data_IF_111856099818
#
_entry.id   IF_111856099818
#
_cell.length_a   1.000
_cell.length_b   1.000
_cell.length_c   1.000
_cell.angle_alpha   90.00
_cell.angle_beta   90.00
_cell.angle_gamma   90.00
#
_symmetry.space_group_name_H-M   'P 1'
#
loop_
_entity.id
_entity.type
_entity.pdbx_description
1 polymer ?
#
# COMPACT_ATOMS: atom_id res chain seq x y z
N UNK A 1 -26.06 27.13 -30.07
CA UNK A 1 -27.13 26.88 -28.78
C UNK A 1 -27.19 25.45 -28.42
N UNK A 2 -26.72 24.22 -28.89
CA UNK A 2 -26.65 23.23 -28.55
C UNK A 2 -25.74 22.17 -27.68
N UNK A 3 -24.54 23.22 -27.69
CA UNK A 3 -22.99 22.77 -26.82
C UNK A 3 -23.46 23.18 -25.33
N UNK A 4 -24.33 24.44 -25.04
CA UNK A 4 -24.39 24.73 -23.90
C UNK A 4 -25.42 24.03 -22.95
N UNK A 5 -25.98 23.35 -23.15
CA UNK A 5 -27.51 22.78 -22.56
C UNK A 5 -26.69 21.56 -21.91
N UNK A 6 -26.18 20.98 -22.26
CA UNK A 6 -24.71 19.47 -21.76
C UNK A 6 -24.12 20.02 -20.65
N UNK A 7 -24.00 20.80 -20.15
CA UNK A 7 -22.77 21.24 -19.17
C UNK A 7 -24.01 21.88 -17.33
N UNK A 8 -25.19 21.74 -17.58
CA UNK A 8 -25.83 21.74 -16.41
C UNK A 8 -26.05 21.24 -15.20
N UNK A 9 -25.22 21.69 -14.49
CA UNK A 9 -25.23 20.39 -13.18
C UNK A 9 -26.25 19.56 -12.73
N UNK A 10 -27.71 20.24 -13.19
CA UNK A 10 -29.03 19.72 -12.87
C UNK A 10 -28.85 18.22 -13.82
N UNK A 11 -28.59 18.64 -15.30
CA UNK A 11 -29.21 17.56 -16.04
C UNK A 11 -28.05 16.12 -16.37
N UNK A 12 -26.82 16.26 -15.45
CA UNK A 12 -25.93 15.22 -15.19
C UNK A 12 -26.18 14.71 -13.87
N UNK A 13 -26.71 15.42 -13.11
CA UNK A 13 -27.21 14.65 -12.07
C UNK A 13 -28.29 13.82 -11.90
N UNK A 14 -29.03 14.51 -13.02
CA UNK A 14 -30.57 13.48 -13.52
C UNK A 14 -30.17 12.67 -13.97
N UNK A 15 -29.05 12.34 -15.07
CA UNK A 15 -28.44 11.18 -15.86
C UNK A 15 -27.97 10.40 -15.12
N UNK A 16 -26.91 11.17 -13.94
CA UNK A 16 -26.15 9.95 -13.43
C UNK A 16 -27.31 8.94 -12.32
N UNK A 17 -28.50 9.96 -12.19
CA UNK A 17 -29.13 9.14 -10.81
C UNK A 17 -30.25 7.95 -11.73
N UNK A 18 -30.30 8.32 -12.89
CA UNK A 18 -30.86 7.49 -14.43
C UNK A 18 -30.39 6.08 -14.22
N UNK A 19 -28.86 6.69 -14.57
CA UNK A 19 -28.56 5.77 -14.54
C UNK A 19 -27.51 4.76 -13.64
N UNK A 20 -27.42 5.25 -12.56
CA UNK A 20 -27.73 4.38 -11.08
C UNK A 20 -28.58 3.63 -10.35
N UNK A 21 -30.13 4.34 -11.60
CA UNK A 21 -31.29 3.39 -10.91
C UNK A 21 -30.96 1.96 -11.92
N UNK A 22 -30.72 2.30 -12.90
CA UNK A 22 -30.70 1.25 -14.03
C UNK A 22 -29.37 0.26 -13.97
N UNK A 23 -28.38 0.71 -13.67
CA UNK A 23 -26.90 0.13 -13.28
C UNK A 23 -26.35 0.84 -11.78
N UNK A 24 -27.26 -0.19 -10.68
CA UNK A 24 -26.52 0.42 -9.54
C UNK A 24 -25.17 -0.44 -9.19
N UNK A 25 -24.47 1.02 -8.88
CA UNK A 25 -22.82 0.51 -8.65
C UNK A 25 -23.14 -0.39 -7.24
N UNK A 26 -22.21 -1.36 -7.16
CA UNK A 26 -22.04 -2.24 -6.17
C UNK A 26 -21.03 -1.85 -5.51
N UNK A 27 -21.48 -2.16 -4.31
CA UNK A 27 -20.08 -2.28 -2.68
C UNK A 27 -18.83 -2.86 -3.62
N UNK A 28 -17.72 -2.74 -3.36
CA UNK A 28 -16.46 -4.09 -3.26
C UNK A 28 -16.62 -4.47 -2.43
N UNK A 29 -17.03 -3.60 -0.84
CA UNK A 29 -16.64 -4.88 0.05
C UNK A 29 -17.25 -6.14 -0.11
N UNK A 30 -18.90 -5.76 -0.08
CA UNK A 30 -20.03 -6.39 0.44
C UNK A 30 -20.79 -6.43 -0.72
N UNK A 31 -20.42 -6.06 -2.10
CA UNK A 31 -21.39 -6.67 -3.36
C UNK A 31 -22.50 -6.00 -3.22
N UNK A 32 -23.41 -5.60 -2.23
CA UNK A 32 -24.98 -4.75 -2.48
C UNK A 32 -24.46 -3.65 -3.12
N UNK A 33 -25.92 -3.32 -3.30
CA UNK A 33 -26.22 -1.65 -4.64
C UNK A 33 -25.83 -0.57 -3.43
N UNK A 34 -25.22 -0.12 -3.56
CA UNK A 34 -24.22 1.63 -3.19
C UNK A 34 -25.59 2.08 -3.04
N UNK A 35 -26.18 2.88 -1.56
CA UNK A 35 -27.28 4.17 -1.92
C UNK A 35 -26.58 5.64 -1.24
N UNK A 36 -25.76 5.41 -0.73
CA UNK A 36 -24.69 6.47 0.37
C UNK A 36 -23.60 7.59 -0.89
N UNK A 37 -23.55 7.29 -1.89
CA UNK A 37 -22.81 8.38 -2.97
C UNK A 37 -21.92 8.06 -3.22
N UNK A 38 -21.19 6.54 -1.95
CA UNK A 38 -19.24 6.53 -2.23
C UNK A 38 -19.02 5.96 -3.46
N UNK A 39 -17.72 6.47 -3.87
CA UNK A 39 -17.38 5.96 -5.01
C UNK A 39 -17.17 4.13 -5.22
N UNK A 40 -16.62 3.48 -4.27
CA UNK A 40 -16.25 2.03 -3.69
C UNK A 40 -16.39 1.30 -3.12
N UNK A 41 -16.80 2.01 -1.69
CA UNK A 41 -17.56 1.08 -0.75
C UNK A 41 -18.55 1.99 -0.31
N UNK A 42 -19.48 1.09 0.40
CA UNK A 42 -20.84 2.06 1.16
C UNK A 42 -20.34 1.97 2.44
N UNK A 43 -21.18 3.08 3.52
CA UNK A 43 -20.85 3.34 4.91
C UNK A 43 -19.96 2.31 5.56
N UNK A 44 -21.03 0.99 6.15
CA UNK A 44 -21.12 -0.03 6.35
C UNK A 44 -19.43 -0.58 6.22
N UNK A 45 -18.62 -0.25 5.07
CA UNK A 45 -17.64 -1.32 4.65
C UNK A 45 -16.85 -0.37 5.06
N UNK A 46 -16.73 0.75 4.80
CA UNK A 46 -15.76 1.56 5.60
C UNK A 46 -15.70 1.44 6.61
N UNK A 47 -16.60 1.57 7.81
CA UNK A 47 -16.71 1.36 9.31
C UNK A 47 -15.93 -0.19 9.70
N UNK A 48 -16.00 -1.17 8.13
CA UNK A 48 -15.48 -2.21 8.72
C UNK A 48 -13.92 -2.59 7.86
N UNK A 49 -13.63 -1.37 7.66
CA UNK A 49 -12.11 -1.69 7.45
C UNK A 49 -10.96 -1.73 9.02
N UNK A 50 -10.65 -2.22 9.52
CA UNK A 50 -9.89 -2.74 10.50
C UNK A 50 -8.05 -2.27 10.52
N UNK A 51 -7.72 -1.03 11.23
CA UNK A 51 -6.63 -0.06 11.25
C UNK A 51 -6.17 -1.11 12.23
N UNK A 52 -4.83 -1.62 12.16
CA UNK A 52 -3.96 -2.37 13.17
C UNK A 52 -3.05 -1.33 13.97
N UNK A 53 -3.69 -1.84 15.47
CA UNK A 53 -3.11 -0.95 16.42
C UNK A 53 -2.23 -1.88 17.57
N UNK A 54 -1.53 -1.16 18.28
CA UNK A 54 -0.58 -1.97 19.12
C UNK A 54 -0.95 -3.00 20.36
N UNK A 55 0.19 -3.51 20.41
CA UNK A 55 1.15 -3.64 20.73
C UNK A 55 1.31 -4.60 19.40
N UNK A 56 2.18 -3.87 18.61
CA UNK A 56 3.37 -4.52 17.38
C UNK A 56 4.57 -4.91 18.02
N UNK A 57 4.84 -6.04 16.77
CA UNK A 57 6.58 -6.09 16.45
C UNK A 57 7.43 -4.70 16.00
N UNK A 58 7.83 -4.38 16.87
CA UNK A 58 8.87 -2.91 16.64
C UNK A 58 9.47 -3.10 15.26
N UNK A 59 10.04 -4.35 14.85
CA UNK A 59 10.87 -4.71 13.46
C UNK A 59 9.81 -4.55 12.41
N UNK A 60 9.08 -5.69 12.22
CA UNK A 60 8.12 -5.64 11.13
C UNK A 60 6.48 -5.57 11.30
N UNK A 61 6.26 -4.92 12.67
CA UNK A 61 4.39 -4.61 12.79
C UNK A 61 3.57 -5.50 12.77
N UNK A 62 4.15 -7.16 12.97
CA UNK A 62 3.22 -8.08 13.36
C UNK A 62 2.15 -7.54 14.54
N UNK A 63 0.64 -7.83 14.46
CA UNK A 63 0.16 -7.79 15.85
C UNK A 63 0.83 -8.82 16.49
N UNK A 64 0.98 -8.46 18.31
CA UNK A 64 0.71 -9.75 18.92
C UNK A 64 -0.31 -10.13 19.06
N UNK A 65 -0.15 -11.65 19.00
CA UNK A 65 -1.33 -12.07 19.55
C UNK A 65 -1.69 -12.64 20.99
N UNK A 66 -2.35 -11.56 21.44
CA UNK A 66 -2.61 -11.23 23.42
C UNK A 66 -3.72 -12.09 23.87
N UNK A 67 -2.95 -13.36 24.03
CA UNK A 67 -3.55 -13.67 25.38
C UNK A 67 -3.45 -13.33 26.58
N UNK A 68 -2.46 -12.20 27.04
CA UNK A 68 -1.74 -12.36 28.00
C UNK A 68 -1.37 -10.47 28.30
N UNK A 69 -0.84 -9.85 29.37
CA UNK A 69 0.13 -9.23 29.61
C UNK A 69 1.28 -8.65 29.15
N UNK A 70 1.68 -8.75 27.59
CA UNK A 70 2.78 -8.06 27.17
C UNK A 70 3.20 -7.05 27.68
N UNK A 71 4.35 -6.43 27.99
CA UNK A 71 5.14 -5.28 28.15
C UNK A 71 4.63 -4.75 27.12
N UNK A 72 3.94 -3.58 26.36
CA UNK A 72 3.66 -2.94 25.48
C UNK A 72 4.85 -2.43 24.83
N UNK A 73 5.99 -2.17 25.76
CA UNK A 73 7.45 -1.75 25.09
C UNK A 73 7.94 -2.97 24.69
N UNK A 74 8.59 -2.97 23.49
CA UNK A 74 9.73 -4.12 22.95
C UNK A 74 9.67 -5.44 23.05
N UNK A 75 7.99 -5.36 22.21
CA UNK A 75 7.75 -6.82 21.31
C UNK A 75 8.53 -6.87 19.98
N UNK A 76 9.22 -7.93 19.85
CA UNK A 76 9.85 -8.78 18.79
C UNK A 76 9.35 -10.10 18.45
N UNK A 77 8.82 -10.61 17.68
CA UNK A 77 8.21 -11.12 16.75
C UNK A 77 9.25 -12.92 17.05
N UNK A 78 9.04 -14.07 16.80
CA UNK A 78 10.05 -14.80 17.25
C UNK A 78 11.16 -15.07 15.45
N UNK A 79 10.49 -14.31 14.14
CA UNK A 79 10.76 -14.18 13.02
C UNK A 79 12.12 -13.28 12.97
N UNK A 80 11.90 -11.95 13.91
CA UNK A 80 12.98 -11.04 13.78
C UNK A 80 13.92 -11.30 14.70
N UNK A 81 13.57 -11.50 15.78
CA UNK A 81 14.48 -11.98 17.01
C UNK A 81 15.99 -12.85 16.22
N UNK A 82 15.49 -13.60 15.05
CA UNK A 82 16.56 -14.45 14.51
C UNK A 82 17.41 -13.45 13.50
N UNK A 83 16.72 -12.36 13.45
CA UNK A 83 17.63 -11.12 12.55
C UNK A 83 17.07 -11.35 10.93
N UNK A 84 15.68 -11.23 10.46
CA UNK A 84 15.18 -12.18 9.52
C UNK A 84 14.81 -11.17 8.53
N UNK A 85 15.21 -9.53 8.56
CA UNK A 85 15.22 -8.67 7.48
C UNK A 85 15.86 -7.64 7.63
N UNK A 86 16.24 -6.47 6.34
CA UNK A 86 17.24 -5.42 5.95
C UNK A 86 16.83 -4.33 6.54
N UNK A 87 15.09 -4.13 6.13
CA UNK A 87 14.48 -2.95 6.49
C UNK A 87 14.69 -2.58 8.40
N UNK A 88 14.75 -1.30 8.77
CA UNK A 88 14.71 -0.72 9.79
C UNK A 88 13.80 -1.17 10.74
N UNK A 89 12.27 -0.91 10.12
CA UNK A 89 10.78 -0.97 10.73
C UNK A 89 10.33 -1.20 9.89
N UNK A 90 8.74 -1.83 9.59
CA UNK A 90 8.08 -2.12 9.06
C UNK A 90 6.36 -1.87 9.81
N UNK A 91 5.56 -1.12 8.75
CA UNK A 91 4.47 -0.75 9.65
C UNK A 91 3.20 -1.06 8.47
N UNK A 92 2.35 -1.77 8.72
CA UNK A 92 0.69 -1.57 7.44
C UNK A 92 -0.39 -0.98 8.49
N UNK A 93 -0.96 -0.41 7.18
CA UNK A 93 -2.42 0.47 7.55
C UNK A 93 -3.41 -0.66 8.39
N UNK A 94 -4.13 -1.87 7.63
CA UNK A 94 -4.19 -2.61 8.08
C UNK A 94 -4.27 -4.30 7.98
N UNK A 95 -5.38 -4.91 8.58
CA UNK A 95 -5.44 -6.54 8.26
C UNK A 95 -5.69 -6.34 6.86
N UNK A 96 -5.23 -7.67 5.95
CA UNK A 96 -4.97 -8.29 4.75
C UNK A 96 -6.56 -9.25 4.87
N UNK A 97 -7.84 -8.73 5.00
CA UNK A 97 -8.62 -9.63 5.37
C UNK A 97 -10.14 -8.64 4.42
N UNK A 98 -11.30 -9.12 4.89
CA UNK A 98 -12.54 -8.79 4.06
C UNK A 98 -12.49 -7.68 3.46
N UNK A 99 -13.22 -6.08 3.83
CA UNK A 99 -13.14 -5.26 2.70
C UNK A 99 -11.70 -4.97 2.44
N UNK A 100 -10.66 -4.32 3.39
CA UNK A 100 -9.16 -4.12 2.84
C UNK A 100 -8.49 -5.06 1.37
N UNK A 101 -8.87 -6.60 1.91
CA UNK A 101 -8.82 -7.38 1.01
C UNK A 101 -9.27 -7.12 -0.42
N UNK A 102 -10.56 -6.89 -0.16
CA UNK A 102 -11.65 -6.70 -1.69
C UNK A 102 -11.26 -5.34 -2.34
N UNK A 103 -10.69 -4.31 -1.96
CA UNK A 103 -10.66 -3.49 -2.23
C UNK A 103 -8.92 -3.25 -2.60
N UNK A 104 -8.21 -3.88 -2.14
CA UNK A 104 -6.68 -3.82 -2.92
C UNK A 104 -6.74 -4.71 -4.09
N UNK A 105 -7.61 -5.84 -3.75
CA UNK A 105 -7.82 -6.84 -5.26
C UNK A 105 -8.44 -5.95 -6.49
N UNK A 106 -9.45 -5.14 -5.95
CA UNK A 106 -10.42 -4.18 -6.76
C UNK A 106 -9.29 -3.35 -7.71
N UNK A 107 -8.58 -2.62 -6.64
CA UNK A 107 -7.60 -1.60 -7.13
C UNK A 107 -6.34 -2.31 -7.73
N UNK A 108 -6.24 -3.29 -7.80
CA UNK A 108 -4.97 -4.45 -8.25
C UNK A 108 -5.49 -4.77 -9.92
N UNK A 109 -6.62 -5.17 -9.66
CA UNK A 109 -7.01 -6.52 -11.27
C UNK A 109 -8.23 -5.57 -11.86
N UNK A 110 -8.60 -4.38 -11.39
CA UNK A 110 -9.83 -3.58 -12.21
C UNK A 110 -9.79 -2.63 -12.66
N UNK A 111 -8.23 -1.94 -12.97
CA UNK A 111 -7.71 -1.03 -14.05
C UNK A 111 -8.21 0.72 -12.99
N UNK A 112 -8.65 0.37 -11.44
CA UNK A 112 -9.34 1.61 -10.98
C UNK A 112 -8.44 2.19 -9.81
N UNK A 113 -7.48 3.39 -10.73
CA UNK A 113 -6.57 3.71 -9.71
C UNK A 113 -7.22 4.65 -8.07
N UNK A 114 -8.57 5.62 -9.04
CA UNK A 114 -9.73 5.79 -7.99
C UNK A 114 -9.83 5.16 -6.45
N UNK A 115 -9.59 4.01 -6.33
CA UNK A 115 -10.07 3.10 -5.47
C UNK A 115 -9.19 3.62 -4.54
N UNK A 116 -7.81 4.05 -4.26
CA UNK A 116 -6.93 4.54 -3.45
C UNK A 116 -7.83 5.43 -2.52
N UNK A 117 -8.48 6.40 -3.17
CA UNK A 117 -9.24 7.62 -2.51
C UNK A 117 -10.05 6.82 -1.21
N UNK A 118 -10.96 5.46 -1.26
CA UNK A 118 -11.58 5.29 -0.39
C UNK A 118 -10.32 5.02 0.89
N UNK A 119 -9.07 4.97 0.78
CA UNK A 119 -8.16 4.66 1.65
C UNK A 119 -7.75 6.01 2.38
N UNK A 120 -7.61 6.40 1.19
CA UNK A 120 -6.77 7.95 2.14
C UNK A 120 -7.52 9.19 3.17
N UNK A 121 -8.33 8.58 3.85
CA UNK A 121 -9.10 9.54 5.46
C UNK A 121 -8.08 8.26 6.28
N UNK A 122 -7.76 7.40 5.88
CA UNK A 122 -7.11 6.24 7.35
C UNK A 122 -6.02 6.81 6.87
N UNK A 123 -5.33 6.39 5.69
CA UNK A 123 -3.93 6.64 5.74
C UNK A 123 -3.34 8.40 6.49
N UNK A 124 -4.27 9.05 6.03
CA UNK A 124 -4.49 11.03 6.82
C UNK A 124 -4.28 10.52 8.32
N UNK A 125 -5.36 10.07 9.02
CA UNK A 125 -5.47 9.92 10.50
C UNK A 125 -4.29 8.82 10.80
N UNK A 126 -4.00 7.79 10.41
CA UNK A 126 -2.59 7.61 10.68
C UNK A 126 -1.04 7.61 10.43
N UNK A 127 -1.47 8.50 9.06
CA UNK A 127 0.15 9.64 9.64
C UNK A 127 0.31 10.69 9.67
N UNK A 128 -0.64 11.37 10.44
CA UNK A 128 -1.00 12.42 11.29
C UNK A 128 -0.58 11.91 12.60
N UNK A 129 -0.79 10.98 13.07
CA UNK A 129 -0.16 10.38 13.99
C UNK A 129 1.21 10.47 14.61
N UNK A 130 1.92 10.03 13.55
CA UNK A 130 3.24 9.74 13.33
C UNK A 130 4.18 10.38 12.68
N UNK A 131 3.62 11.57 12.43
CA UNK A 131 4.27 12.89 10.89
C UNK A 131 5.84 12.88 11.76
N UNK A 132 6.34 12.84 12.64
CA UNK A 132 7.17 13.19 13.35
C UNK A 132 8.73 12.09 13.34
N UNK A 133 7.81 11.21 12.71
CA UNK A 133 8.91 10.21 12.75
C UNK A 133 9.13 9.94 11.45
N UNK A 134 8.98 10.61 10.28
CA UNK A 134 9.25 10.74 9.04
C UNK A 134 9.61 11.62 8.88
N UNK A 135 9.81 12.99 9.26
CA UNK A 135 10.99 13.89 9.02
C UNK A 135 12.32 13.72 8.44
N UNK A 136 12.89 14.60 7.16
CA UNK A 136 13.87 14.15 6.21
C UNK A 136 13.85 12.92 5.61
N UNK A 137 12.69 11.79 5.52
CA UNK A 137 12.51 10.61 5.00
C UNK A 137 12.53 11.44 3.64
N UNK A 138 12.60 10.44 2.22
CA UNK A 138 12.33 10.35 1.46
C UNK A 138 11.61 9.56 1.16
N UNK A 139 10.24 9.87 0.18
CA UNK A 139 9.15 8.59 -0.49
C UNK A 139 9.94 7.17 -1.52
N UNK A 140 9.93 6.62 -1.54
CA UNK A 140 10.16 5.36 -2.97
C UNK A 140 8.72 4.16 -2.61
N UNK A 141 8.73 3.55 -4.29
CA UNK A 141 7.88 2.24 -4.22
C UNK A 141 8.67 1.18 -4.47
N UNK A 142 8.28 0.28 -4.50
CA UNK A 142 8.58 -1.17 -4.73
C UNK A 142 8.01 -0.89 -6.23
N UNK A 143 8.79 -1.12 -7.12
CA UNK A 143 8.79 -0.91 -8.34
C UNK A 143 8.14 -2.54 -9.09
N UNK A 144 6.64 -2.64 -9.76
CA UNK A 144 6.15 -3.47 -10.79
C UNK A 144 7.34 -3.47 -11.79
N UNK A 145 7.03 -5.33 -12.08
CA UNK A 145 7.60 -5.35 -13.63
C UNK A 145 6.86 -4.82 -14.92
N UNK A 146 7.95 -4.44 -15.58
CA UNK A 146 7.22 -4.36 -16.58
C UNK A 146 6.31 -4.76 -17.27
N UNK A 147 6.28 -6.01 -17.21
CA UNK A 147 5.07 -7.14 -18.23
C UNK A 147 3.65 -6.53 -17.13
N UNK A 148 3.74 -6.84 -15.94
CA UNK A 148 2.64 -6.93 -15.25
C UNK A 148 2.16 -4.38 -15.40
N UNK A 149 2.91 -4.30 -15.12
CA UNK A 149 3.08 -2.47 -15.30
C UNK A 149 2.15 -2.70 -16.49
N UNK A 150 2.09 -3.52 -17.78
CA UNK A 150 1.26 -3.53 -19.22
C UNK A 150 0.11 -4.37 -18.92
N UNK A 151 0.11 -4.88 -18.18
CA UNK A 151 -0.95 -5.79 -17.53
C UNK A 151 -2.01 -4.99 -16.86
N UNK A 152 -1.86 -4.36 -16.27
CA UNK A 152 -2.41 -3.31 -14.97
C UNK A 152 -2.95 -2.04 -15.51
N UNK A 153 -1.95 -1.20 -16.21
CA UNK A 153 -2.18 -0.33 -16.75
C UNK A 153 -1.31 1.09 -15.93
N UNK A 154 -1.28 0.96 -14.67
CA UNK A 154 -0.79 1.42 -13.54
C UNK A 154 0.20 0.95 -12.23
N UNK A 155 0.87 1.35 -11.41
CA UNK A 155 1.61 0.84 -10.84
C UNK A 155 1.29 1.39 -9.60
N UNK A 156 0.44 0.34 -9.06
CA UNK A 156 0.47 0.37 -7.38
C UNK A 156 0.73 0.96 -6.26
N UNK A 157 2.28 0.85 -5.92
CA UNK A 157 2.80 0.87 -4.87
C UNK A 157 3.18 2.42 -5.69
N UNK A 158 3.58 2.86 -6.76
CA UNK A 158 3.86 4.07 -7.33
C UNK A 158 2.68 5.58 -6.99
N UNK A 159 1.34 4.69 -7.10
CA UNK A 159 0.14 6.07 -6.66
C UNK A 159 -0.21 5.60 -5.57
N UNK A 160 -0.07 4.96 -4.73
CA UNK A 160 0.10 4.89 -3.42
C UNK A 160 1.18 5.53 -2.73
N UNK A 161 2.47 6.00 -2.93
CA UNK A 161 3.39 6.43 -2.53
C UNK A 161 3.40 7.80 -2.72
N UNK A 162 2.93 8.34 -3.78
CA UNK A 162 2.57 9.68 -4.63
C UNK A 162 1.97 10.38 -3.48
N UNK A 163 0.36 9.54 -3.11
CA UNK A 163 -0.70 10.22 -2.56
C UNK A 163 0.28 10.29 -0.72
N UNK A 164 1.33 8.92 -0.10
CA UNK A 164 1.70 9.24 0.81
C UNK A 164 2.73 10.00 0.80
N UNK A 165 3.62 10.29 0.06
CA UNK A 165 4.25 11.65 -0.05
C UNK A 165 3.51 13.05 -0.10
N UNK A 166 2.20 12.82 -0.56
CA UNK A 166 1.67 14.31 -0.60
C UNK A 166 1.06 14.65 1.05
N UNK A 167 0.55 13.55 1.82
CA UNK A 167 -0.22 13.50 2.95
C UNK A 167 1.28 14.22 3.97
N UNK A 168 2.19 13.76 3.50
CA UNK A 168 3.63 13.72 4.74
C UNK A 168 4.61 14.88 4.24
N UNK A 169 3.93 15.55 2.92
CA UNK A 169 4.64 16.83 2.51
C UNK A 169 6.69 16.20 2.41
N UNK A 170 6.64 15.05 1.59
CA UNK A 170 7.85 14.62 1.60
C UNK A 170 8.51 14.38 0.46
N UNK A 171 9.40 14.28 -0.48
CA UNK A 171 9.92 14.20 -1.83
C UNK A 171 9.83 12.95 -2.08
N UNK A 172 9.17 12.50 -2.98
CA UNK A 172 8.80 11.10 -3.99
C UNK A 172 9.85 11.25 -4.79
N UNK A 173 10.65 10.18 -4.44
CA UNK A 173 11.78 9.49 -5.75
C UNK A 173 11.24 8.53 -6.59
N UNK A 174 11.67 9.30 -7.81
CA UNK A 174 11.25 8.82 -9.29
C UNK A 174 11.84 7.28 -9.87
N UNK A 175 11.22 6.68 -9.03
CA UNK A 175 11.74 5.81 -9.56
C UNK A 175 13.41 4.78 -9.40
N UNK A 176 13.81 5.50 -8.77
CA UNK A 176 15.52 5.49 -8.26
C UNK A 176 15.90 3.33 -8.66
N UNK A 177 14.36 2.97 -8.34
CA UNK A 177 14.17 0.74 -8.06
C UNK A 177 13.54 0.68 -9.66
N UNK A 178 14.20 -0.02 -9.83
CA UNK A 178 13.92 -1.18 -11.23
C UNK A 178 13.63 -2.69 -10.69
N UNK A 179 12.54 -3.23 -11.22
CA UNK A 179 12.44 -4.88 -11.36
C UNK A 179 12.84 -4.86 -12.14
N UNK A 180 13.90 -5.79 -12.41
CA UNK A 180 14.73 -6.37 -13.68
C UNK A 180 14.24 -8.02 -14.00
N UNK A 181 13.45 -8.33 -12.98
CA UNK A 181 13.00 -9.91 -13.25
C UNK A 181 12.36 -10.12 -13.00
N UNK A 182 11.20 -10.62 -13.62
CA UNK A 182 9.83 -11.39 -13.41
C UNK A 182 9.80 -12.35 -12.68
N UNK A 183 9.35 -12.82 -11.47
CA UNK A 183 8.86 -13.64 -10.85
C UNK A 183 7.86 -14.56 -10.61
N UNK A 184 7.51 -15.83 -10.04
CA UNK A 184 6.15 -16.38 -10.36
C UNK A 184 5.48 -15.74 -8.79
N UNK A 185 4.20 -15.91 -9.28
CA UNK A 185 3.28 -15.56 -8.40
C UNK A 185 3.12 -16.00 -7.15
N UNK A 186 3.30 -15.84 -5.95
CA UNK A 186 4.00 -16.24 -4.69
C UNK A 186 2.62 -17.01 -3.98
N UNK A 187 1.84 -17.35 -4.56
CA UNK A 187 0.48 -17.47 -3.87
C UNK A 187 0.39 -18.87 -2.98
N UNK A 188 1.57 -20.02 -3.94
CA UNK A 188 1.94 -21.62 -3.21
C UNK A 188 2.75 -21.42 -3.10
N UNK A 189 3.37 -20.39 -2.72
CA UNK A 189 5.07 -20.66 -1.99
C UNK A 189 5.11 -20.72 -0.67
N UNK A 190 6.22 -21.21 0.07
CA UNK A 190 6.59 -21.15 1.41
C UNK A 190 7.12 -19.80 1.69
N UNK A 191 7.70 -19.30 2.87
CA UNK A 191 8.26 -18.45 3.23
C UNK A 191 9.60 -18.14 2.74
N UNK A 192 10.40 -18.94 2.89
CA UNK A 192 11.45 -19.80 1.95
C UNK A 192 11.88 -19.51 0.97
N UNK A 193 10.97 -19.92 -0.02
CA UNK A 193 11.06 -19.73 -1.46
C UNK A 193 10.20 -18.63 -1.86
N UNK A 194 9.83 -18.25 -1.44
CA UNK A 194 9.31 -16.36 -1.43
C UNK A 194 10.80 -15.16 -1.58
N UNK A 195 11.31 -15.91 -0.69
CA UNK A 195 12.94 -14.76 -0.27
C UNK A 195 13.74 -15.39 -1.35
N UNK A 196 13.54 -16.31 -2.15
CA UNK A 196 14.41 -17.25 -3.16
C UNK A 196 13.57 -16.82 -4.30
N UNK A 197 12.76 -16.52 -4.38
CA UNK A 197 12.15 -16.17 -5.67
C UNK A 197 12.29 -14.58 -6.20
N UNK A 198 11.94 -13.92 -5.33
CA UNK A 198 12.61 -12.03 -5.42
C UNK A 198 13.80 -11.87 -5.10
N UNK A 199 14.67 -12.94 -4.87
CA UNK A 199 16.43 -12.53 -4.69
C UNK A 199 17.09 -11.78 -6.08
N UNK A 200 17.55 -11.11 -6.25
CA UNK A 200 18.15 -10.06 -7.32
C UNK A 200 17.43 -9.90 -8.43
N UNK A 201 16.21 -9.83 -7.65
CA UNK A 201 15.18 -9.41 -8.91
C UNK A 201 14.62 -7.26 -8.76
N UNK A 202 15.60 -6.96 -8.39
CA UNK A 202 15.85 -5.76 -8.46
C UNK A 202 17.15 -4.73 -8.81
N UNK A 203 17.10 -3.88 -8.88
CA UNK A 203 18.32 -2.84 -9.25
C UNK A 203 18.12 -1.63 -8.84
N UNK A 204 19.15 -0.90 -8.28
CA UNK A 204 19.13 0.19 -8.06
C UNK A 204 19.70 1.02 -9.53
N UNK A 205 19.04 1.94 -10.15
CA UNK A 205 19.13 2.67 -11.38
C UNK A 205 19.84 4.00 -11.13
N UNK A 206 19.10 4.65 -10.14
CA UNK A 206 19.27 6.08 -9.78
C UNK A 206 20.06 5.97 -8.04
N UNK A 207 21.69 5.87 -8.30
CA UNK A 207 22.05 5.53 -6.70
C UNK A 207 22.50 7.15 -5.95
N UNK A 208 22.45 7.68 -6.63
CA UNK A 208 22.78 9.50 -6.31
C UNK A 208 21.43 9.90 -5.59
N UNK A 209 20.19 9.43 -6.04
CA UNK A 209 18.89 9.49 -5.68
C UNK A 209 18.80 8.85 -4.42
N UNK A 210 19.44 7.90 -3.73
CA UNK A 210 19.37 7.35 -2.85
C UNK A 210 20.11 7.46 -2.05
N UNK A 211 21.44 8.28 -2.12
CA UNK A 211 22.78 7.87 -1.53
C UNK A 211 22.09 8.76 -0.11
N UNK A 212 22.50 8.38 1.23
CA UNK A 212 22.43 8.58 2.83
C UNK A 212 21.38 9.05 2.81
N UNK A 213 20.22 8.84 2.03
CA UNK A 213 19.02 9.49 2.33
C UNK A 213 18.43 8.53 3.13
N UNK A 214 17.40 8.90 4.04
CA UNK A 214 16.33 8.20 5.08
C UNK A 214 15.02 7.77 4.21
N UNK A 215 14.46 6.74 3.51
CA UNK A 215 13.88 6.60 2.50
C UNK A 215 12.50 4.76 3.30
N UNK A 216 11.49 5.90 3.38
CA UNK A 216 10.01 5.26 3.25
C UNK A 216 9.93 4.68 2.29
N UNK A 217 9.93 3.40 2.46
CA UNK A 217 9.56 2.28 1.63
C UNK A 217 8.08 2.09 1.08
N UNK A 218 7.21 2.05 0.10
CA UNK A 218 5.88 1.87 -0.13
C UNK A 218 5.35 0.64 -1.11
N UNK A 219 5.01 -0.10 -0.60
CA UNK A 219 4.42 -1.38 -1.29
C UNK A 219 2.80 -1.31 -0.80
N UNK A 220 2.16 -2.54 -1.47
CA UNK A 220 0.42 -2.23 -0.96
C UNK A 220 0.42 -3.64 0.08
N UNK A 221 1.00 -4.73 -0.35
CA UNK A 221 0.67 -5.83 0.81
C UNK A 221 1.99 -6.13 1.08
N UNK A 222 2.19 -6.24 2.72
CA UNK A 222 2.82 -7.52 3.49
C UNK A 222 2.74 -8.42 3.45
N UNK A 223 3.27 -9.72 2.98
CA UNK A 223 3.15 -10.91 3.03
C UNK A 223 4.25 -11.06 4.15
N UNK A 224 5.38 -12.07 3.30
CA UNK A 224 6.70 -12.55 3.68
C UNK A 224 7.09 -11.44 4.30
N UNK A 225 7.57 -10.39 3.84
CA UNK A 225 8.02 -9.32 3.92
C UNK A 225 9.32 -9.41 2.53
N UNK A 226 9.38 -10.71 1.74
CA UNK A 226 10.27 -10.73 1.03
C UNK A 226 10.83 -10.01 -0.12
N UNK A 227 9.46 -8.94 -0.83
CA UNK A 227 10.20 -8.42 -1.50
C UNK A 227 10.41 -6.94 -1.07
N UNK A 228 10.05 -6.44 0.02
CA UNK A 228 10.57 -5.00 0.51
C UNK A 228 11.60 -5.44 1.08
N UNK A 229 11.45 -6.45 1.76
CA UNK A 229 13.35 -7.26 2.52
C UNK A 229 14.17 -7.06 0.85
N UNK A 230 14.44 -7.39 -0.18
CA UNK A 230 15.09 -7.07 -1.05
C UNK A 230 15.77 -6.02 -1.63
N UNK A 231 14.57 -5.60 -2.05
CA UNK A 231 14.66 -3.63 -2.22
C UNK A 231 14.98 -3.38 -1.38
N UNK A 232 14.62 -3.54 -0.05
CA UNK A 232 15.58 -2.86 1.06
C UNK A 232 17.32 -2.99 0.91
N UNK A 233 17.85 -4.42 0.70
CA UNK A 233 18.89 -4.63 0.68
C UNK A 233 19.57 -4.07 -0.67
N UNK A 234 18.89 -4.10 -1.66
CA UNK A 234 19.39 -2.89 -2.81
C UNK A 234 19.93 -1.54 -2.20
N UNK A 235 19.29 -0.93 -1.93
CA UNK A 235 19.00 0.45 -1.23
C UNK A 235 20.26 0.97 0.23
N UNK A 236 20.40 -0.67 0.62
CA UNK A 236 21.21 -0.65 1.70
C UNK A 236 22.49 -0.88 0.73
N UNK A 237 22.68 -1.47 -0.50
CA UNK A 237 24.02 -1.66 -1.13
C UNK A 237 24.50 -0.29 -2.06
N UNK A 238 23.16 0.17 -2.53
CA UNK A 238 23.46 1.86 -2.77
C UNK A 238 23.51 2.99 -1.86
N UNK A 239 24.13 2.78 -0.21
CA UNK A 239 24.45 3.75 1.10
C UNK A 239 23.12 4.27 1.47
N UNK A 240 22.25 3.88 1.00
CA UNK A 240 20.90 4.45 1.71
C UNK A 240 20.90 4.58 3.45
N UNK A 241 20.48 5.44 3.54
CA UNK A 241 20.51 5.60 5.27
C UNK A 241 19.53 4.44 5.60
N UNK A 242 18.26 4.79 6.58
CA UNK A 242 18.01 4.40 7.38
C UNK A 242 16.54 3.98 6.34
N UNK A 243 16.00 2.88 6.35
CA UNK A 243 14.59 2.29 5.10
C UNK A 243 13.32 1.71 6.13
N UNK A 244 12.33 2.53 6.56
CA UNK A 244 11.15 2.09 6.82
C UNK A 244 10.34 1.54 5.71
N UNK A 245 9.38 0.61 5.70
CA UNK A 245 8.56 0.20 5.17
C UNK A 245 7.71 0.47 5.64
N UNK A 246 5.89 0.90 4.43
CA UNK A 246 4.85 1.21 4.93
C UNK A 246 4.29 0.40 3.74
N UNK A 247 2.94 -0.48 4.13
CA UNK A 247 2.00 -0.66 3.20
C UNK A 247 0.31 -0.74 3.85
N UNK A 248 -0.67 -0.93 3.02
CA UNK A 248 -1.53 -0.98 3.09
C UNK A 248 -2.36 -1.67 3.73
N UNK A 249 -1.98 -3.26 3.61
CA UNK A 249 -2.26 -4.14 4.23
C UNK A 249 -0.95 -5.40 4.83
N UNK A 250 -1.51 -6.39 5.78
CA UNK A 250 -0.33 -7.08 6.63
C UNK A 250 -1.48 -8.17 5.91
N UNK A 251 -0.60 -9.89 5.51
CA UNK A 251 -1.56 -11.20 5.47
C UNK A 251 -0.61 -11.90 6.50
#
# INVERSE_FOLDING_TARGET
>A
MINQIIQSPRLTRVCESIVNAVFPRSCVGCGLNRKDGGDYLCGLCRDDIFVIGDPLCETCGIPADIDYDYPAEGFECGWCRKGGFRFDRARSLGLYDSVLKELIHFYKYRNQPGAINEIEPYLRDYFETCREEYQGYSVASVPLHVKKLKERGFDQSFVLAHKISEILDLPLLTRPIRRIRETLPQARKNRTERFQNVRKAFDVVDAEAVLEKNILLIDDVFTTGSTVNEVTRMLKQARAGCVQVFTLARA
#
